data_IF_424106557419
#
_entry.id   IF_424106557419
#
_cell.length_a   1.000
_cell.length_b   1.000
_cell.length_c   1.000
_cell.angle_alpha   90.00
_cell.angle_beta   90.00
_cell.angle_gamma   90.00
#
_symmetry.space_group_name_H-M   'P 1'
#
loop_
_entity.id
_entity.type
_entity.pdbx_description
1 polymer ?
#
# COMPACT_ATOMS: atom_id res chain seq x y z
N UNK A 1 -0.78 -23.00 -6.69
CA UNK A 1 -2.08 -22.20 -6.38
C UNK A 1 -1.91 -21.41 -5.15
N UNK A 2 -1.69 -21.73 -4.30
CA UNK A 2 -1.41 -21.02 -2.59
C UNK A 2 0.15 -20.34 -2.86
N UNK A 3 1.20 -20.90 -3.39
CA UNK A 3 2.49 -20.59 -3.85
C UNK A 3 1.94 -18.65 -4.97
N UNK A 4 1.05 -19.10 -5.74
CA UNK A 4 0.80 -18.44 -6.77
C UNK A 4 0.07 -17.03 -5.86
N UNK A 5 -0.46 -17.47 -5.12
CA UNK A 5 -1.26 -16.58 -3.83
C UNK A 5 -0.38 -15.79 -3.36
N UNK A 6 0.31 -16.05 -2.43
CA UNK A 6 1.57 -15.52 -1.87
C UNK A 6 2.26 -14.27 -2.31
N UNK A 7 2.66 -14.95 -3.81
CA UNK A 7 3.57 -14.36 -4.81
C UNK A 7 2.93 -12.99 -5.05
N UNK A 8 1.59 -13.54 -5.73
CA UNK A 8 0.55 -12.03 -5.64
C UNK A 8 0.38 -11.20 -4.68
N UNK A 9 0.10 -11.41 -3.48
CA UNK A 9 0.02 -10.97 -2.31
C UNK A 9 1.14 -9.67 -1.99
N UNK A 10 1.87 -10.51 -2.10
CA UNK A 10 3.54 -10.00 -2.18
C UNK A 10 3.70 -8.68 -3.06
N UNK A 11 3.41 -9.13 -4.41
CA UNK A 11 3.24 -7.74 -4.94
C UNK A 11 2.99 -7.18 -4.86
N UNK A 12 1.38 -7.24 -4.79
CA UNK A 12 0.55 -6.08 -4.09
C UNK A 12 1.19 -5.19 -2.76
N UNK A 13 1.38 -6.20 -1.73
CA UNK A 13 1.92 -5.57 -0.78
C UNK A 13 3.44 -4.24 -1.19
N UNK A 14 4.34 -4.60 -1.81
CA UNK A 14 5.24 -4.10 -2.26
C UNK A 14 5.24 -3.23 -2.88
N UNK A 15 4.44 -3.09 -3.98
CA UNK A 15 3.92 -1.62 -5.21
C UNK A 15 3.44 -0.80 -4.23
N UNK A 16 2.41 -1.02 -3.43
CA UNK A 16 1.46 -0.16 -2.52
C UNK A 16 2.08 0.38 -1.69
N UNK A 17 3.36 -0.57 -0.86
CA UNK A 17 4.11 0.06 -0.19
C UNK A 17 5.27 1.43 -0.69
N UNK A 18 5.83 0.95 -1.73
CA UNK A 18 6.84 2.09 -2.50
C UNK A 18 5.69 3.23 -3.19
N UNK A 19 4.65 2.50 -3.72
CA UNK A 19 3.60 3.23 -4.17
C UNK A 19 3.23 4.78 -3.04
N UNK A 20 2.87 4.34 -1.94
CA UNK A 20 2.36 4.95 -0.79
C UNK A 20 3.86 6.13 -0.48
N UNK A 21 4.70 5.69 -0.25
CA UNK A 21 5.82 6.54 0.08
C UNK A 21 6.58 7.20 -1.03
N UNK A 22 6.21 6.83 -2.28
CA UNK A 22 6.37 7.80 -3.62
C UNK A 22 5.47 8.80 -3.33
N UNK A 23 3.91 8.21 -2.83
CA UNK A 23 3.30 10.18 -3.40
C UNK A 23 3.52 10.82 -2.14
N UNK A 24 3.31 10.08 -0.87
CA UNK A 24 3.49 11.16 0.48
C UNK A 24 4.87 11.79 0.42
N UNK A 25 6.04 11.34 -0.54
CA UNK A 25 6.89 12.25 -0.65
C UNK A 25 6.53 13.31 -1.96
N UNK A 26 5.89 12.79 -2.63
CA UNK A 26 5.77 14.17 -3.94
C UNK A 26 4.57 14.76 -3.54
N UNK A 27 4.23 14.87 -2.24
CA UNK A 27 3.02 15.85 -1.72
C UNK A 27 4.20 16.44 -0.32
N UNK A 28 5.02 16.44 -0.45
CA UNK A 28 6.17 16.85 0.22
C UNK A 28 5.62 16.32 1.98
N UNK A 29 5.02 15.30 2.17
CA UNK A 29 4.76 14.54 3.49
C UNK A 29 5.61 13.55 3.34
N UNK A 30 7.32 14.13 4.30
CA UNK A 30 8.10 13.10 4.73
C UNK A 30 7.53 12.43 6.23
N UNK A 31 7.76 10.95 5.47
CA UNK A 31 7.36 9.97 6.55
C UNK A 31 8.50 10.06 7.97
N UNK A 32 8.46 10.14 9.07
CA UNK A 32 9.36 10.52 9.56
C UNK A 32 10.10 8.82 10.00
N UNK A 33 11.10 8.13 10.57
CA UNK A 33 11.64 7.43 10.67
C UNK A 33 11.22 6.88 12.39
N UNK A 34 10.86 7.86 12.80
CA UNK A 34 10.85 7.75 14.56
C UNK A 34 9.69 9.16 15.05
N UNK A 35 8.57 8.63 15.27
CA UNK A 35 7.62 9.60 15.15
C UNK A 35 7.79 9.79 16.77
N UNK A 36 8.20 11.21 17.07
CA UNK A 36 8.08 11.90 18.39
C UNK A 36 7.09 13.09 18.64
N UNK A 37 6.94 13.73 17.45
CA UNK A 37 5.36 14.76 18.06
C UNK A 37 4.03 14.20 16.93
N UNK A 38 3.05 14.50 17.83
CA UNK A 38 1.61 14.40 16.91
C UNK A 38 1.91 14.80 15.52
N UNK A 39 2.45 15.42 14.96
CA UNK A 39 2.61 15.73 13.98
C UNK A 39 2.83 14.58 12.65
N UNK A 40 4.03 14.01 13.30
CA UNK A 40 4.73 12.92 12.67
C UNK A 40 3.81 11.46 12.98
N UNK A 41 2.89 11.43 13.91
CA UNK A 41 1.95 10.36 14.17
C UNK A 41 0.92 10.74 13.01
N UNK A 42 0.71 11.47 13.02
CA UNK A 42 -0.27 12.27 11.95
C UNK A 42 -0.14 11.88 10.32
N UNK A 43 1.54 11.71 10.02
CA UNK A 43 1.77 11.83 9.04
C UNK A 43 2.32 10.34 8.76
N UNK A 44 2.36 9.54 9.93
CA UNK A 44 2.75 7.94 9.93
C UNK A 44 1.32 7.68 9.40
N UNK A 45 0.08 8.03 9.89
CA UNK A 45 -1.22 7.39 9.50
C UNK A 45 -2.00 7.81 8.24
N UNK A 46 -1.15 8.74 7.59
CA UNK A 46 -1.80 9.61 6.33
C UNK A 46 -0.99 8.22 5.39
N UNK A 47 0.41 8.02 5.86
CA UNK A 47 1.16 6.98 4.82
C UNK A 47 0.21 5.49 4.96
N UNK A 48 0.05 4.97 6.15
CA UNK A 48 -0.91 3.66 6.34
C UNK A 48 -2.01 4.09 5.77
N UNK A 49 -3.01 4.63 6.31
CA UNK A 49 -4.25 5.42 4.58
C UNK A 49 -3.98 5.21 3.65
N UNK A 50 -3.13 5.54 3.29
CA UNK A 50 -2.56 6.08 1.34
C UNK A 50 -2.31 4.15 0.87
N UNK A 51 -1.59 3.93 1.75
CA UNK A 51 -1.28 2.41 1.40
C UNK A 51 -2.42 1.86 0.95
N UNK A 52 -3.09 1.62 2.43
CA UNK A 52 -4.24 0.67 2.16
C UNK A 52 -5.54 0.92 1.11
N UNK A 53 -5.53 2.66 0.80
CA UNK A 53 -6.15 3.11 -0.53
C UNK A 53 -5.46 2.35 -1.67
N UNK A 54 -3.96 2.52 -1.75
CA UNK A 54 -3.33 1.53 -3.14
C UNK A 54 -4.03 0.47 -3.13
N UNK A 55 -3.65 -0.51 -1.66
CA UNK A 55 -4.15 -1.71 -1.87
C UNK A 55 -5.40 -1.61 -2.39
N UNK A 56 -6.37 -1.74 -1.66
CA UNK A 56 -7.92 -1.50 -2.35
C UNK A 56 -8.23 -1.61 -3.64
N UNK A 57 -7.40 -0.30 -4.43
CA UNK A 57 -7.30 -0.33 -5.67
C UNK A 57 -7.04 -1.23 -6.70
N UNK A 58 -5.51 -1.76 -6.26
CA UNK A 58 -4.64 -2.97 -6.93
C UNK A 58 -5.95 -4.71 -7.15
N UNK A 59 -6.11 -4.62 -5.43
CA UNK A 59 -7.12 -5.55 -5.60
C UNK A 59 -8.19 -4.80 -6.60
N UNK A 60 -9.15 -3.93 -6.72
CA UNK A 60 -10.14 -4.07 -7.32
C UNK A 60 -9.48 -3.91 -9.16
N UNK A 61 -8.79 -3.19 -9.08
CA UNK A 61 -8.07 -3.55 -10.72
C UNK A 61 -7.93 -5.08 -10.99
N UNK A 62 -7.48 -6.12 -10.54
CA UNK A 62 -7.62 -7.37 -10.32
C UNK A 62 -8.60 -8.07 -10.62
N UNK A 63 -9.52 -7.69 -9.94
CA UNK A 63 -10.89 -8.44 -9.86
C UNK A 63 -11.47 -7.86 -11.13
N UNK A 64 -11.35 -6.41 -11.62
CA UNK A 64 -11.83 -5.92 -13.26
C UNK A 64 -11.19 -6.96 -14.41
N UNK A 65 -9.87 -7.19 -13.91
CA UNK A 65 -9.20 -7.89 -15.03
C UNK A 65 -9.28 -9.45 -15.10
N UNK A 66 -10.51 -9.68 -14.22
CA UNK A 66 -10.90 -11.17 -13.80
C UNK A 66 -10.30 -11.99 -12.54
N UNK A 67 -8.88 -11.63 -12.52
CA UNK A 67 -8.19 -12.64 -11.17
C UNK A 67 -8.73 -12.28 -10.17
N UNK A 68 -9.21 -13.38 -9.56
CA UNK A 68 -9.96 -13.38 -7.82
C UNK A 68 -8.37 -13.89 -7.17
N UNK A 69 -7.75 -12.79 -6.01
CA UNK A 69 -6.44 -12.97 -5.54
C UNK A 69 -6.34 -13.73 -4.75
N UNK A 70 -7.62 -13.97 -3.83
CA UNK A 70 -8.19 -15.07 -2.80
C UNK A 70 -8.67 -16.56 -3.35
N UNK A 71 -8.50 -16.80 -4.41
CA UNK A 71 -9.17 -17.57 -5.26
C UNK A 71 -8.30 -18.44 -6.24
N UNK A 72 -6.79 -18.00 -6.20
CA UNK A 72 -5.58 -18.87 -7.15
C UNK A 72 -5.14 -19.62 -6.63
#
# INVERSE_FOLDING_TARGET
MLFLNILTLLVVFLTSTFGSAFLMKRFGYEVPRSPQTREDYITVLMKLVLFAIITLLMFALMLLAGFNPLDL
#
